data_IF_209145542291
#
_entry.id   IF_209145542291
#
_cell.length_a   1.000
_cell.length_b   1.000
_cell.length_c   1.000
_cell.angle_alpha   90.00
_cell.angle_beta   90.00
_cell.angle_gamma   90.00
#
_symmetry.space_group_name_H-M   'P 1'
#
loop_
_entity.id
_entity.type
_entity.pdbx_description
1 polymer ?
#
# COMPACT_ATOMS: atom_id res chain seq x y z
N UNK A 1 43.69 -38.99 -74.14
CA UNK A 1 42.77 -38.46 -74.37
C UNK A 1 42.15 -38.33 -72.48
N UNK A 2 42.74 -38.99 -71.66
CA UNK A 2 42.06 -38.75 -70.60
C UNK A 2 42.86 -37.22 -69.43
N UNK A 3 43.74 -36.99 -70.06
CA UNK A 3 44.70 -36.05 -69.40
C UNK A 3 44.05 -34.34 -69.54
N UNK A 4 43.56 -34.15 -70.61
CA UNK A 4 43.03 -32.56 -71.59
C UNK A 4 41.68 -32.24 -70.48
N UNK A 5 40.95 -33.61 -70.32
CA UNK A 5 39.56 -33.70 -69.10
C UNK A 5 39.40 -33.89 -68.12
N UNK A 6 40.44 -34.03 -67.20
CA UNK A 6 41.01 -33.86 -66.02
C UNK A 6 41.74 -32.49 -65.55
N UNK A 7 42.25 -31.68 -66.62
CA UNK A 7 42.19 -30.80 -66.20
C UNK A 7 41.84 -29.54 -66.26
N UNK A 8 40.28 -29.62 -67.62
CA UNK A 8 39.34 -28.98 -67.31
C UNK A 8 38.34 -29.02 -66.46
N UNK A 9 38.21 -30.24 -65.68
CA UNK A 9 37.49 -30.40 -64.23
C UNK A 9 37.98 -29.65 -63.44
N UNK A 10 39.24 -29.63 -63.12
CA UNK A 10 39.91 -29.19 -61.85
C UNK A 10 40.22 -27.55 -61.96
N UNK A 11 40.12 -27.09 -63.33
CA UNK A 11 40.29 -25.68 -63.32
C UNK A 11 38.43 -25.47 -63.15
N UNK A 12 37.56 -25.80 -63.22
CA UNK A 12 36.03 -25.68 -63.20
C UNK A 12 36.01 -25.77 -61.78
N UNK A 13 36.24 -26.76 -61.09
CA UNK A 13 36.71 -26.75 -59.40
C UNK A 13 37.28 -25.55 -58.30
N UNK A 14 38.59 -24.95 -59.32
CA UNK A 14 38.82 -23.76 -58.69
C UNK A 14 38.23 -22.47 -58.63
N UNK A 15 37.18 -22.43 -59.72
CA UNK A 15 36.40 -21.27 -60.22
C UNK A 15 35.44 -21.48 -59.44
N UNK A 16 34.54 -22.53 -58.94
CA UNK A 16 33.98 -22.81 -57.95
C UNK A 16 34.04 -22.62 -56.60
N UNK A 17 35.73 -22.83 -56.39
CA UNK A 17 35.95 -22.37 -54.59
C UNK A 17 35.67 -20.80 -55.15
N UNK A 18 36.41 -20.19 -55.42
CA UNK A 18 36.44 -18.98 -55.54
C UNK A 18 34.55 -18.13 -55.33
N UNK A 19 34.10 -18.49 -56.41
CA UNK A 19 32.82 -18.38 -56.30
C UNK A 19 31.64 -18.65 -55.22
N UNK A 20 32.22 -19.72 -54.26
CA UNK A 20 31.86 -20.10 -52.89
C UNK A 20 31.87 -18.98 -52.24
N UNK A 21 33.31 -19.01 -52.10
CA UNK A 21 34.10 -17.70 -51.15
C UNK A 21 33.04 -16.47 -51.02
N UNK A 22 32.86 -15.94 -52.09
CA UNK A 22 32.61 -14.79 -52.82
C UNK A 22 31.06 -14.67 -52.62
N UNK A 23 30.13 -15.70 -52.66
CA UNK A 23 28.87 -15.65 -52.38
C UNK A 23 28.56 -15.71 -50.65
N UNK A 24 29.42 -16.73 -50.07
CA UNK A 24 29.62 -16.74 -48.56
C UNK A 24 29.63 -15.25 -48.08
N UNK A 25 30.89 -14.69 -48.49
CA UNK A 25 30.71 -13.07 -48.18
C UNK A 25 29.85 -12.29 -48.09
N UNK A 26 29.29 -12.27 -49.61
CA UNK A 26 27.78 -11.39 -49.86
C UNK A 26 26.67 -11.77 -48.79
N UNK A 27 26.75 -13.18 -48.55
CA UNK A 27 25.59 -13.76 -47.89
C UNK A 27 25.58 -13.03 -46.22
N UNK A 28 26.90 -13.56 -45.89
CA UNK A 28 27.46 -13.05 -44.36
C UNK A 28 26.82 -11.56 -44.29
N UNK A 29 27.52 -10.81 -45.18
CA UNK A 29 27.65 -9.30 -45.01
C UNK A 29 26.25 -8.37 -45.00
N UNK A 30 25.41 -9.17 -45.80
CA UNK A 30 23.93 -9.23 -45.68
C UNK A 30 23.15 -9.64 -44.89
N UNK A 31 23.28 -10.82 -43.97
CA UNK A 31 22.49 -11.14 -43.09
C UNK A 31 23.44 -10.66 -41.72
N UNK A 32 24.17 -9.61 -41.48
CA UNK A 32 24.89 -9.44 -40.69
C UNK A 32 23.80 -8.04 -39.98
N UNK A 33 23.51 -8.09 -38.68
CA UNK A 33 22.03 -6.95 -38.78
C UNK A 33 23.15 -5.77 -38.82
N UNK A 34 22.68 -4.87 -38.90
CA UNK A 34 23.41 -3.39 -38.49
C UNK A 34 22.95 -3.71 -37.06
N UNK A 35 24.16 -3.27 -36.05
CA UNK A 35 23.34 -3.43 -34.42
C UNK A 35 22.86 -2.25 -34.73
N UNK A 36 22.09 -1.79 -33.74
CA UNK A 36 21.38 -0.92 -33.17
C UNK A 36 22.54 0.25 -32.65
N UNK A 37 23.18 0.97 -33.47
CA UNK A 37 24.54 1.78 -32.55
C UNK A 37 23.51 2.58 -31.40
N UNK A 38 23.78 2.20 -30.61
CA UNK A 38 23.37 3.72 -29.20
C UNK A 38 23.51 4.89 -29.54
N UNK A 39 22.26 5.64 -29.94
CA UNK A 39 22.14 6.91 -31.01
C UNK A 39 22.64 8.01 -29.94
N UNK A 40 22.96 7.61 -28.82
CA UNK A 40 23.43 8.63 -28.15
C UNK A 40 24.81 8.82 -27.58
N UNK A 41 25.45 10.11 -27.66
CA UNK A 41 26.69 10.12 -27.58
C UNK A 41 26.67 10.59 -26.04
N UNK A 42 27.16 10.83 -24.68
CA UNK A 42 27.33 11.42 -23.75
C UNK A 42 28.47 11.75 -23.16
N UNK A 43 28.86 13.03 -22.58
CA UNK A 43 30.54 12.95 -21.73
C UNK A 43 29.85 13.12 -20.34
N UNK A 44 30.69 12.64 -19.36
CA UNK A 44 30.42 13.01 -18.31
C UNK A 44 30.22 14.50 -17.44
N UNK A 45 29.28 15.04 -17.04
CA UNK A 45 29.57 16.50 -16.70
C UNK A 45 28.44 17.28 -17.85
N UNK A 46 28.27 16.60 -19.32
CA UNK A 46 27.43 17.41 -20.55
C UNK A 46 26.33 17.93 -19.91
N UNK A 47 25.93 18.17 -20.41
CA UNK A 47 24.09 18.85 -20.20
C UNK A 47 23.62 17.82 -21.24
N UNK A 48 22.23 17.46 -20.63
CA UNK A 48 21.09 16.38 -21.11
C UNK A 48 20.15 16.88 -22.88
N UNK A 49 20.93 16.56 -24.12
CA UNK A 49 20.78 17.04 -25.15
C UNK A 49 19.08 16.39 -25.73
N UNK A 50 19.26 15.34 -25.24
CA UNK A 50 18.09 14.33 -26.41
C UNK A 50 16.49 14.40 -25.47
N UNK A 51 15.94 13.74 -26.30
CA UNK A 51 14.42 13.94 -25.32
C UNK A 51 14.34 13.21 -23.94
N UNK A 52 13.20 13.36 -23.46
CA UNK A 52 13.41 13.15 -21.97
C UNK A 52 13.19 11.77 -21.92
N UNK A 53 13.99 10.84 -20.98
CA UNK A 53 14.00 9.52 -21.05
C UNK A 53 13.10 9.13 -19.73
N UNK A 54 11.66 8.47 -20.33
CA UNK A 54 11.12 8.14 -19.03
C UNK A 54 10.81 6.81 -19.28
N UNK A 55 11.10 5.92 -18.42
CA UNK A 55 10.95 4.77 -18.61
C UNK A 55 9.22 3.94 -18.99
N UNK A 56 9.49 3.10 -19.49
CA UNK A 56 8.26 2.12 -20.35
C UNK A 56 7.08 2.06 -19.56
N UNK A 57 7.24 1.82 -18.24
CA UNK A 57 6.83 1.24 -16.79
C UNK A 57 6.97 2.40 -15.76
N UNK A 58 6.56 2.40 -14.69
CA UNK A 58 6.76 2.58 -13.28
C UNK A 58 7.37 1.75 -12.62
N UNK A 59 8.34 2.38 -11.82
CA UNK A 59 8.85 1.26 -10.87
C UNK A 59 8.95 1.75 -9.34
N UNK A 60 8.52 1.02 -8.24
CA UNK A 60 7.92 1.33 -6.90
C UNK A 60 9.28 1.65 -6.36
N UNK A 61 9.57 3.25 -5.94
CA UNK A 61 10.48 3.39 -4.84
C UNK A 61 10.10 3.16 -3.56
N UNK A 62 11.04 1.76 -3.08
CA UNK A 62 10.76 1.48 -1.94
C UNK A 62 11.38 2.22 -0.84
N UNK A 63 10.41 2.22 -0.28
CA UNK A 63 11.18 3.12 1.28
C UNK A 63 12.03 2.16 1.90
N UNK A 64 13.29 2.84 2.72
CA UNK A 64 14.10 2.32 3.31
C UNK A 64 13.60 1.72 4.77
N UNK A 65 14.38 0.61 5.67
CA UNK A 65 13.66 -0.41 6.38
C UNK A 65 13.37 1.09 7.88
N UNK A 66 14.57 2.14 7.67
CA UNK A 66 14.58 3.30 8.82
C UNK A 66 13.64 3.81 8.72
N UNK A 67 13.11 4.50 7.09
CA UNK A 67 11.56 5.23 7.29
C UNK A 67 10.48 4.33 7.50
N UNK A 68 10.40 2.94 7.77
CA UNK A 68 9.13 2.30 7.65
C UNK A 68 9.08 2.05 9.25
N UNK A 69 9.96 1.80 9.84
CA UNK A 69 10.22 1.72 11.53
C UNK A 69 9.68 3.27 11.96
N UNK A 70 10.30 4.64 11.65
CA UNK A 70 9.67 5.38 12.04
C UNK A 70 8.46 5.75 11.80
N UNK A 71 7.63 5.61 10.25
CA UNK A 71 6.41 5.56 10.02
C UNK A 71 5.62 4.84 11.27
N UNK A 72 5.74 3.86 11.59
CA UNK A 72 5.17 2.62 12.35
C UNK A 72 5.00 3.14 13.96
N UNK A 73 6.37 4.43 14.57
CA UNK A 73 6.20 4.62 15.78
C UNK A 73 5.32 5.93 15.44
N UNK A 74 5.14 6.72 14.69
CA UNK A 74 4.70 7.87 14.60
C UNK A 74 3.17 7.41 14.54
N UNK A 75 2.69 6.12 14.01
CA UNK A 75 1.37 5.93 13.76
C UNK A 75 0.91 5.23 14.78
N UNK A 76 1.66 4.14 16.09
CA UNK A 76 1.26 4.19 17.06
C UNK A 76 1.08 4.94 18.38
N UNK A 77 1.84 6.41 18.19
CA UNK A 77 1.76 7.16 18.86
C UNK A 77 0.43 8.41 18.45
N UNK A 78 0.25 8.34 17.29
CA UNK A 78 -1.15 8.88 17.04
C UNK A 78 -2.19 8.59 16.59
N UNK A 79 -1.77 6.88 16.65
CA UNK A 79 -3.75 6.20 16.72
C UNK A 79 -3.88 5.83 17.97
N UNK A 80 -5.20 6.52 18.13
CA UNK A 80 -5.95 6.48 19.34
C UNK A 80 -6.49 4.86 19.18
N UNK A 81 -5.99 3.95 19.88
CA UNK A 81 -7.07 2.35 20.13
C UNK A 81 -8.02 2.11 20.97
N UNK A 82 -9.43 2.22 20.36
CA UNK A 82 -10.43 2.10 21.35
C UNK A 82 -10.87 1.14 21.35
N UNK A 83 -10.60 0.50 22.39
CA UNK A 83 -11.30 -1.06 23.09
C UNK A 83 -12.40 -1.28 23.45
N UNK A 84 -13.34 -2.10 22.79
CA UNK A 84 -15.00 -1.96 23.40
C UNK A 84 -14.72 -2.85 24.47
N UNK A 85 -15.62 -2.74 25.85
CA UNK A 85 -15.40 -3.15 26.86
C UNK A 85 -16.82 -3.69 27.36
N UNK A 86 -17.27 -4.83 27.69
CA UNK A 86 -19.09 -5.37 27.94
C UNK A 86 -19.42 -5.25 29.33
N UNK A 87 -18.03 -4.69 29.88
CA UNK A 87 -18.32 -4.76 31.22
C UNK A 87 -18.37 -3.40 31.78
N UNK A 88 -18.17 -2.43 30.78
CA UNK A 88 -18.34 -1.14 31.51
C UNK A 88 -19.71 -0.59 31.48
N UNK A 89 -20.64 -1.38 30.39
CA UNK A 89 -22.45 -0.92 30.48
C UNK A 89 -23.04 -1.48 31.87
N UNK A 90 -22.49 -2.67 32.12
CA UNK A 90 -22.90 -3.14 33.65
C UNK A 90 -22.18 -2.15 35.22
N UNK A 91 -21.09 -2.14 34.63
CA UNK A 91 -20.77 -1.36 36.13
C UNK A 91 -21.61 0.21 35.99
N UNK A 92 -21.66 1.18 34.97
CA UNK A 92 -22.39 2.21 34.93
C UNK A 92 -23.73 1.82 35.11
N UNK A 93 -24.74 0.71 34.57
CA UNK A 93 -25.64 0.50 35.42
C UNK A 93 -25.71 0.39 36.91
N UNK A 94 -25.00 -0.38 37.22
CA UNK A 94 -24.90 -0.39 38.90
C UNK A 94 -24.46 1.33 39.71
N UNK A 95 -23.77 1.31 39.49
CA UNK A 95 -23.15 2.73 39.78
C UNK A 95 -24.28 4.06 39.54
N UNK A 96 -24.96 3.73 38.81
CA UNK A 96 -26.05 4.64 37.99
C UNK A 96 -27.62 4.45 39.86
N UNK A 97 -27.34 3.10 39.84
CA UNK A 97 -28.30 2.72 40.80
C UNK A 97 -28.01 3.55 42.26
N UNK A 98 -26.76 3.46 42.62
CA UNK A 98 -26.25 4.19 44.36
C UNK A 98 -26.44 5.08 43.80
N UNK A 99 -25.93 5.83 42.97
CA UNK A 99 -26.11 7.32 42.61
C UNK A 99 -27.68 8.13 42.78
N UNK A 100 -28.05 7.23 42.11
CA UNK A 100 -29.63 7.72 42.24
C UNK A 100 -30.37 7.66 43.42
N UNK A 101 -30.12 6.77 44.79
CA UNK A 101 -30.44 6.82 45.92
C UNK A 101 -29.51 7.92 46.85
N UNK A 102 -28.62 7.72 46.56
CA UNK A 102 -28.09 9.16 47.23
C UNK A 102 -28.45 10.14 47.03
N UNK A 103 -28.84 10.48 45.58
CA UNK A 103 -29.89 11.82 44.87
C UNK A 103 -30.84 12.13 45.51
N UNK A 104 -31.37 10.80 45.69
CA UNK A 104 -32.47 10.57 46.15
C UNK A 104 -32.91 11.07 47.67
N UNK A 105 -31.73 10.67 48.65
CA UNK A 105 -31.58 11.30 50.27
C UNK A 105 -31.63 12.52 50.11
N UNK A 106 -30.74 13.14 49.61
CA UNK A 106 -30.34 14.80 49.45
C UNK A 106 -31.87 15.39 49.03
N UNK A 107 -32.32 14.92 47.96
CA UNK A 107 -33.76 15.43 47.77
C UNK A 107 -34.57 15.80 49.23
N UNK A 108 -34.77 14.67 49.46
CA UNK A 108 -35.55 14.35 50.56
C UNK A 108 -35.03 15.36 52.45
N UNK A 109 -33.87 15.32 51.81
CA UNK A 109 -33.69 16.88 53.32
C UNK A 109 -34.22 17.72 52.70
N UNK A 110 -34.04 18.57 51.18
CA UNK A 110 -34.42 19.61 50.51
C UNK A 110 -35.20 19.52 49.41
N UNK A 111 -36.58 19.63 49.92
CA UNK A 111 -37.72 18.87 48.85
C UNK A 111 -38.02 19.93 48.10
N UNK A 112 -37.09 20.19 47.18
CA UNK A 112 -37.20 21.04 45.69
C UNK A 112 -37.68 20.63 45.14
N UNK A 113 -38.09 19.03 44.85
CA UNK A 113 -38.78 18.36 43.67
C UNK A 113 -39.76 17.20 44.12
N UNK A 114 -40.65 17.21 44.75
CA UNK A 114 -41.70 16.66 45.22
C UNK A 114 -42.31 15.24 44.37
N UNK A 115 -42.33 15.49 43.05
CA UNK A 115 -42.90 14.80 41.85
C UNK A 115 -41.66 13.57 41.55
N UNK A 116 -40.32 13.77 42.47
CA UNK A 116 -39.23 12.35 41.96
C UNK A 116 -39.62 11.85 43.43
N UNK A 117 -39.98 12.43 44.69
CA UNK A 117 -40.39 11.81 45.53
C UNK A 117 -41.30 11.04 45.86
N UNK A 118 -42.71 11.47 45.13
CA UNK A 118 -43.73 10.86 44.93
C UNK A 118 -43.59 9.67 43.93
N UNK A 119 -42.62 9.24 43.01
CA UNK A 119 -42.82 8.13 42.05
C UNK A 119 -40.91 7.95 41.46
N UNK A 120 -40.24 7.69 42.90
CA UNK A 120 -38.89 7.54 42.42
C UNK A 120 -38.73 6.59 41.13
N UNK A 121 -39.04 5.34 40.73
CA UNK A 121 -39.16 4.48 40.15
C UNK A 121 -39.32 4.33 38.98
N UNK A 122 -40.06 5.80 38.40
CA UNK A 122 -40.28 5.88 37.00
C UNK A 122 -39.13 6.80 36.67
N UNK A 123 -38.64 7.12 37.17
CA UNK A 123 -37.80 8.21 36.96
C UNK A 123 -36.13 7.44 37.11
N UNK A 124 -35.77 6.68 38.06
CA UNK A 124 -35.35 5.50 38.01
C UNK A 124 -35.40 4.29 36.51
N UNK A 125 -36.28 4.10 36.53
CA UNK A 125 -36.31 3.35 35.11
C UNK A 125 -36.03 3.80 33.85
N UNK A 126 -36.52 5.11 34.15
CA UNK A 126 -36.39 6.17 32.50
C UNK A 126 -34.79 6.03 32.31
N UNK A 127 -34.07 6.67 33.62
CA UNK A 127 -32.80 6.90 33.69
C UNK A 127 -31.75 5.26 33.34
N UNK A 128 -32.22 4.34 33.51
CA UNK A 128 -32.38 3.37 33.21
C UNK A 128 -32.14 2.76 31.74
N UNK A 129 -33.45 2.80 31.34
CA UNK A 129 -33.47 2.62 29.85
C UNK A 129 -32.72 3.79 28.63
N UNK A 130 -32.66 4.88 29.16
CA UNK A 130 -31.58 5.84 28.70
C UNK A 130 -30.66 5.70 28.64
N UNK A 131 -29.83 5.03 29.79
CA UNK A 131 -28.50 4.60 29.25
C UNK A 131 -28.10 3.73 28.76
N UNK A 132 -29.20 2.52 28.86
CA UNK A 132 -28.75 1.49 28.01
C UNK A 132 -29.02 1.68 26.49
N UNK A 133 -29.74 2.77 26.26
CA UNK A 133 -29.84 2.79 24.65
C UNK A 133 -28.75 3.82 24.12
N UNK A 134 -27.88 4.19 25.01
CA UNK A 134 -26.76 5.14 24.87
C UNK A 134 -25.65 4.49 24.74
N UNK A 135 -25.41 3.61 25.71
CA UNK A 135 -24.68 2.24 25.48
C UNK A 135 -24.23 1.19 24.23
N UNK A 136 -25.53 1.46 24.00
CA UNK A 136 -25.93 0.30 22.98
C UNK A 136 -25.71 0.88 21.34
N UNK A 137 -25.92 2.63 21.34
CA UNK A 137 -25.45 2.59 20.08
C UNK A 137 -23.82 3.11 19.96
N UNK A 138 -23.35 3.01 21.34
CA UNK A 138 -21.77 3.47 21.60
C UNK A 138 -21.44 4.73 22.19
N UNK A 139 -20.56 4.54 23.32
CA UNK A 139 -20.12 5.85 23.56
C UNK A 139 -18.62 5.84 23.29
N UNK A 140 -17.74 6.72 22.79
CA UNK A 140 -16.51 6.81 22.90
C UNK A 140 -15.78 7.62 23.67
N UNK A 141 -15.18 6.62 24.99
CA UNK A 141 -14.10 7.87 25.54
C UNK A 141 -13.46 8.30 25.40
N UNK A 142 -13.30 9.36 25.25
CA UNK A 142 -12.11 10.33 24.88
C UNK A 142 -11.07 10.01 26.16
N UNK A 143 -9.97 9.10 26.23
CA UNK A 143 -8.71 8.94 27.03
C UNK A 143 -8.11 10.20 27.22
N UNK A 144 -7.80 10.80 28.25
CA UNK A 144 -7.06 12.47 28.53
C UNK A 144 -5.31 12.25 28.03
#
# INVERSE_FOLDING_TARGET
MKGKFQTGLAILDRYMRYVLILATVVIIGFLFPREPQFKYEFEEGAIWMYPDLHAPYDFPILKSQEELEAERRELEEKTAIYVYDAEIPKQVEEQFGDDFQHSLEAIRENPQMTDVLQRPDRYKTYGEAFLRKLYERGIVALMP
#
